data_IF_526639796996
#
_entry.id   IF_526639796996
#
_cell.length_a   1.000
_cell.length_b   1.000
_cell.length_c   1.000
_cell.angle_alpha   90.00
_cell.angle_beta   90.00
_cell.angle_gamma   90.00
#
_symmetry.space_group_name_H-M   'P 1'
#
loop_
_entity.id
_entity.type
_entity.pdbx_description
1 polymer ?
#
# COMPACT_ATOMS: atom_id res chain seq x y z
N UNK A 1 -11.76 -21.59 -26.44
CA UNK A 1 -10.61 -21.77 -25.58
C UNK A 1 -10.36 -20.46 -24.79
N UNK A 2 -10.38 -20.44 -23.53
CA UNK A 2 -9.66 -19.37 -22.46
C UNK A 2 -8.21 -18.92 -22.78
N UNK A 3 -7.75 -17.83 -23.34
CA UNK A 3 -7.06 -17.03 -23.49
C UNK A 3 -5.92 -17.68 -22.15
N UNK A 4 -4.43 -17.92 -22.35
CA UNK A 4 -4.04 -17.84 -21.50
C UNK A 4 -3.29 -16.70 -20.83
N UNK A 5 -2.88 -16.71 -19.34
CA UNK A 5 -2.02 -15.74 -18.80
C UNK A 5 -0.83 -15.65 -19.54
N UNK A 6 -0.20 -16.75 -19.54
CA UNK A 6 1.17 -16.57 -20.57
C UNK A 6 1.64 -15.99 -21.91
N UNK A 7 -0.02 -16.17 -22.28
CA UNK A 7 0.25 -15.45 -24.09
C UNK A 7 -0.52 -13.70 -23.80
N UNK A 8 -0.66 -13.40 -22.74
CA UNK A 8 -1.66 -11.96 -22.75
C UNK A 8 -0.67 -11.22 -21.64
N UNK A 9 0.71 -11.90 -21.09
CA UNK A 9 1.14 -11.07 -20.05
C UNK A 9 1.60 -9.64 -19.84
N UNK A 10 2.23 -9.45 -21.12
CA UNK A 10 2.44 -7.94 -21.60
C UNK A 10 1.45 -7.11 -21.35
N UNK A 11 0.54 -7.26 -21.96
CA UNK A 11 -1.29 -6.80 -21.75
C UNK A 11 -1.37 -6.49 -20.54
N UNK A 12 -1.41 -7.55 -19.76
CA UNK A 12 -2.07 -7.81 -18.11
C UNK A 12 -0.92 -7.15 -17.31
N UNK A 13 0.28 -6.96 -17.80
CA UNK A 13 1.42 -5.73 -17.00
C UNK A 13 1.48 -4.36 -17.70
N UNK A 14 0.46 -4.07 -18.03
CA UNK A 14 0.60 -2.72 -18.94
C UNK A 14 0.68 -2.04 -20.26
N UNK A 15 0.92 -3.02 -21.24
CA UNK A 15 1.95 -2.62 -22.39
C UNK A 15 1.04 -1.53 -23.28
N UNK A 16 -0.55 -1.62 -22.80
CA UNK A 16 -1.49 -0.74 -23.15
C UNK A 16 -2.26 0.41 -22.31
N UNK A 17 -1.61 0.36 -21.14
CA UNK A 17 -2.57 0.97 -20.06
C UNK A 17 -3.29 0.80 -19.66
N UNK A 18 -3.40 -0.89 -19.65
CA UNK A 18 -4.70 -1.92 -19.59
C UNK A 18 -6.25 -1.11 -20.29
N UNK A 19 -5.44 -0.89 -21.38
CA UNK A 19 -7.09 -0.36 -22.53
C UNK A 19 -8.05 -1.71 -22.17
N UNK A 20 -9.21 -0.93 -22.19
CA UNK A 20 -10.57 -2.21 -22.39
C UNK A 20 -10.50 -3.48 -21.31
N UNK A 21 -9.27 -3.36 -20.62
CA UNK A 21 -9.53 -4.51 -19.24
C UNK A 21 -9.75 -4.14 -18.13
N UNK A 22 -10.18 -2.94 -17.52
CA UNK A 22 -10.65 -2.41 -16.16
C UNK A 22 -11.96 -2.29 -16.02
N UNK A 23 -12.61 -1.93 -17.35
CA UNK A 23 -13.95 -1.96 -17.05
C UNK A 23 -14.61 -2.44 -18.43
N UNK A 24 -15.40 -3.89 -18.45
CA UNK A 24 -15.00 -4.39 -17.02
C UNK A 24 -13.97 -5.27 -16.58
N UNK A 25 -13.75 -5.94 -15.32
CA UNK A 25 -12.37 -5.93 -14.78
C UNK A 25 -12.40 -6.93 -15.54
N UNK A 26 -10.96 -7.44 -16.74
CA UNK A 26 -10.66 -8.65 -17.50
C UNK A 26 -10.38 -10.22 -15.91
N UNK A 27 -11.12 -11.50 -16.76
CA UNK A 27 -10.71 -12.19 -15.55
C UNK A 27 -9.28 -12.65 -15.33
N UNK A 28 -8.53 -12.39 -16.54
CA UNK A 28 -7.16 -13.23 -16.38
C UNK A 28 -6.29 -11.33 -15.54
N UNK A 29 -6.88 -10.74 -15.85
CA UNK A 29 -6.50 -9.23 -14.87
C UNK A 29 -6.60 -9.60 -13.45
N UNK A 30 -7.80 -9.96 -12.77
CA UNK A 30 -8.29 -10.70 -12.06
C UNK A 30 -7.00 -11.54 -10.90
N UNK A 31 -6.89 -12.75 -11.70
CA UNK A 31 -6.23 -13.70 -11.72
C UNK A 31 -4.49 -12.94 -11.45
N UNK A 32 -4.43 -12.05 -12.09
CA UNK A 32 -2.60 -11.64 -12.14
C UNK A 32 -2.92 -10.33 -10.70
N UNK A 33 -4.09 -9.50 -10.55
CA UNK A 33 -3.69 -8.96 -9.74
C UNK A 33 -3.76 -9.71 -8.55
N UNK A 34 -4.40 -10.93 -8.16
CA UNK A 34 -4.40 -11.78 -6.86
C UNK A 34 -3.27 -12.22 -6.79
N UNK A 35 -2.68 -12.91 -7.55
CA UNK A 35 -1.34 -13.59 -7.85
C UNK A 35 -0.56 -12.63 -6.94
N UNK A 36 -0.08 -10.66 -7.51
CA UNK A 36 0.95 -10.62 -7.20
C UNK A 36 0.13 -10.12 -5.59
N UNK A 37 -0.83 -9.78 -5.13
CA UNK A 37 -1.64 -9.08 -3.91
C UNK A 37 -0.86 -10.18 -2.94
N UNK A 38 -1.13 -11.70 -2.92
CA UNK A 38 -0.98 -12.24 -1.90
C UNK A 38 1.11 -12.51 -2.45
N UNK A 39 1.53 -12.34 -3.04
CA UNK A 39 3.45 -12.24 -3.15
C UNK A 39 3.23 -10.58 -2.25
N UNK A 40 2.36 -9.78 -2.21
CA UNK A 40 2.46 -8.82 -1.23
C UNK A 40 2.56 -8.78 0.17
N UNK A 41 1.44 -9.54 0.35
CA UNK A 41 0.65 -10.23 1.92
C UNK A 41 2.14 -10.70 2.53
N UNK A 42 2.16 -11.67 1.87
CA UNK A 42 3.33 -12.66 2.56
C UNK A 42 5.11 -11.89 3.27
N UNK A 43 4.92 -10.59 2.67
CA UNK A 43 5.96 -9.63 3.33
C UNK A 43 5.21 -9.42 5.10
N UNK A 44 3.78 -9.05 5.00
CA UNK A 44 3.38 -8.44 6.22
C UNK A 44 2.56 -10.12 6.91
N UNK A 45 2.44 -10.98 6.54
CA UNK A 45 2.13 -12.69 6.80
C UNK A 45 3.26 -13.05 8.00
N UNK A 46 4.76 -12.62 6.92
CA UNK A 46 6.02 -13.45 7.83
C UNK A 46 6.56 -12.71 8.31
N UNK A 47 6.61 -11.28 8.83
CA UNK A 47 7.52 -10.46 9.52
C UNK A 47 7.15 -10.48 10.99
N UNK A 48 8.63 -11.14 11.80
CA UNK A 48 8.31 -10.63 12.98
C UNK A 48 8.26 -10.00 13.68
N UNK A 49 6.96 -9.89 14.36
CA UNK A 49 6.82 -8.58 15.23
C UNK A 49 6.56 -8.43 16.66
N UNK A 50 7.08 -9.70 17.30
CA UNK A 50 7.07 -9.82 18.53
C UNK A 50 8.44 -9.46 19.44
N UNK A 51 8.05 -7.94 19.93
CA UNK A 51 9.19 -7.75 20.33
C UNK A 51 10.48 -8.40 21.06
N UNK A 52 9.94 -9.13 22.18
CA UNK A 52 10.96 -10.14 22.94
C UNK A 52 11.58 -11.06 22.33
N UNK A 53 11.13 -11.54 21.11
CA UNK A 53 11.87 -12.24 19.84
C UNK A 53 13.05 -12.17 19.20
N UNK A 54 14.04 -12.63 19.82
CA UNK A 54 15.43 -12.35 18.84
C UNK A 54 15.57 -12.06 17.41
N UNK A 55 14.16 -12.65 16.67
CA UNK A 55 14.26 -12.57 15.26
C UNK A 55 13.52 -11.17 15.10
N UNK A 56 13.06 -10.50 16.31
CA UNK A 56 12.06 -9.23 16.00
C UNK A 56 12.68 -8.25 14.99
N UNK A 57 12.21 -7.91 13.93
CA UNK A 57 12.03 -7.33 13.03
C UNK A 57 12.97 -7.68 11.42
N UNK A 58 12.48 -8.95 11.61
CA UNK A 58 13.01 -10.02 10.52
C UNK A 58 12.31 -10.78 10.35
N UNK A 59 12.56 -11.51 8.95
CA UNK A 59 11.72 -12.86 8.54
C UNK A 59 11.93 -14.00 9.31
N UNK A 60 9.96 -14.25 9.69
CA UNK A 60 9.66 -15.62 10.34
C UNK A 60 10.71 -16.88 9.72
N UNK A 61 10.56 -16.94 8.17
CA UNK A 61 11.26 -18.04 7.42
C UNK A 61 12.44 -17.63 7.16
N UNK A 62 13.45 -18.52 6.49
CA UNK A 62 14.07 -18.47 5.52
C UNK A 62 13.89 -18.10 3.85
N UNK A 63 14.84 -17.42 2.99
CA UNK A 63 14.20 -17.48 1.94
C UNK A 63 13.67 -18.80 1.05
N UNK A 64 13.99 -19.72 1.47
CA UNK A 64 13.71 -21.41 1.21
C UNK A 64 12.75 -21.45 1.11
N UNK A 65 12.49 -20.94 2.69
CA UNK A 65 10.95 -22.01 2.92
C UNK A 65 9.63 -20.67 3.08
N UNK A 66 10.28 -18.80 2.47
CA UNK A 66 9.45 -18.05 2.78
C UNK A 66 7.98 -18.81 1.82
N UNK A 67 7.86 -18.60 0.48
CA UNK A 67 6.39 -19.15 -0.18
C UNK A 67 5.86 -20.48 0.61
N UNK A 68 6.15 -21.42 0.91
CA UNK A 68 5.88 -22.04 1.72
C UNK A 68 4.98 -21.79 3.52
N UNK A 69 6.21 -20.98 4.01
CA UNK A 69 5.67 -20.55 5.25
C UNK A 69 4.36 -19.94 5.35
N UNK A 70 4.43 -18.58 4.19
CA UNK A 70 3.18 -17.65 3.71
C UNK A 70 2.20 -18.53 3.38
N UNK A 71 1.90 -19.82 3.39
CA UNK A 71 0.99 -20.41 2.06
C UNK A 71 0.54 -20.19 1.01
N UNK A 72 1.67 -20.09 0.22
CA UNK A 72 1.59 -20.08 -1.26
C UNK A 72 2.13 -20.78 -2.23
N UNK A 73 2.15 -21.88 -1.31
CA UNK A 73 3.03 -23.41 -2.55
C UNK A 73 1.96 -24.38 -2.95
N UNK A 74 0.43 -24.78 -2.09
CA UNK A 74 -0.09 -25.30 -2.68
C UNK A 74 -1.00 -25.10 -3.38
N UNK A 75 -1.69 -25.51 -4.46
CA UNK A 75 -2.55 -24.75 -5.65
C UNK A 75 -1.93 -23.51 -6.13
N UNK A 76 -0.98 -23.34 -6.29
CA UNK A 76 -0.43 -21.98 -6.96
C UNK A 76 0.64 -22.77 -8.12
N UNK A 77 0.30 -22.46 -9.15
CA UNK A 77 1.17 -22.79 -10.43
C UNK A 77 2.21 -21.19 -10.64
N UNK A 78 1.65 -20.14 -10.42
CA UNK A 78 2.98 -19.24 -10.31
C UNK A 78 4.45 -18.99 -9.07
N UNK A 79 5.50 -20.20 -9.70
CA UNK A 79 6.25 -20.46 -8.82
C UNK A 79 7.32 -19.53 -8.29
N UNK A 80 7.83 -18.89 -7.80
CA UNK A 80 8.80 -18.23 -7.05
C UNK A 80 10.10 -18.53 -6.19
N UNK A 81 11.22 -18.19 -6.43
CA UNK A 81 12.55 -18.06 -5.57
C UNK A 81 12.72 -16.89 -4.99
N UNK A 82 12.88 -16.94 -3.33
CA UNK A 82 13.36 -15.41 -3.01
C UNK A 82 14.68 -15.52 -3.22
N UNK A 83 15.18 -14.26 -3.82
CA UNK A 83 16.79 -14.52 -3.83
C UNK A 83 17.13 -13.43 -2.76
N UNK A 84 16.93 -12.61 -2.15
CA UNK A 84 17.35 -11.70 -1.46
C UNK A 84 16.09 -11.22 -0.66
N UNK A 85 16.77 -10.60 0.67
CA UNK A 85 15.74 -9.64 1.64
C UNK A 85 16.08 -8.64 1.66
N UNK A 86 14.93 -7.88 1.86
CA UNK A 86 15.26 -6.04 1.56
C UNK A 86 15.26 -5.51 3.17
N UNK A 87 16.10 -4.35 3.24
CA UNK A 87 15.72 -4.00 4.86
C UNK A 87 16.34 -2.86 4.49
N UNK A 88 14.92 -2.15 5.48
CA UNK A 88 15.34 -0.17 5.09
C UNK A 88 14.91 0.05 6.75
N UNK A 89 15.73 1.55 6.81
CA UNK A 89 15.25 1.98 7.70
C UNK A 89 15.39 3.57 7.59
N UNK A 90 15.44 4.64 8.87
CA UNK A 90 15.90 6.09 8.39
C UNK A 90 16.29 6.38 9.98
N UNK A 91 16.49 7.86 10.50
CA UNK A 91 16.56 8.21 11.66
C UNK A 91 15.68 8.25 12.08
N UNK A 92 14.42 8.33 11.80
CA UNK A 92 13.24 7.99 12.95
C UNK A 92 12.60 6.46 12.77
N UNK A 93 12.87 5.40 11.74
CA UNK A 93 12.49 4.34 11.41
C UNK A 93 13.16 3.32 11.83
N UNK A 94 13.16 2.81 12.73
CA UNK A 94 13.91 1.53 12.76
C UNK A 94 14.37 0.53 12.54
N UNK A 95 16.02 0.26 11.69
CA UNK A 95 15.63 -0.51 10.79
C UNK A 95 15.28 -2.49 10.80
N UNK A 96 14.28 -2.39 10.30
CA UNK A 96 13.83 -3.60 9.28
C UNK A 96 13.80 -4.31 8.57
N UNK A 97 12.74 -5.71 8.39
CA UNK A 97 13.16 -6.34 7.16
C UNK A 97 11.57 -5.68 6.17
N UNK A 98 11.97 -4.89 5.41
CA UNK A 98 10.88 -4.20 4.53
C UNK A 98 10.37 -4.96 3.37
N UNK A 99 10.80 -5.78 2.67
CA UNK A 99 10.66 -6.38 1.60
C UNK A 99 11.59 -7.89 1.05
N UNK A 100 11.24 -8.20 -0.65
CA UNK A 100 12.43 -9.18 -1.10
C UNK A 100 12.40 -8.85 -2.24
N UNK A 101 13.25 -9.37 -3.04
CA UNK A 101 13.40 -9.77 -4.25
C UNK A 101 13.40 -11.41 -4.55
N UNK A 102 12.38 -11.58 -5.58
CA UNK A 102 12.26 -13.00 -5.87
C UNK A 102 12.19 -13.42 -7.41
N UNK A 103 12.50 -14.50 -7.91
CA UNK A 103 12.57 -14.60 -9.96
C UNK A 103 11.61 -16.10 -9.75
N UNK A 104 10.60 -15.76 -10.93
CA UNK A 104 10.38 -16.65 -11.05
C UNK A 104 10.82 -18.35 -11.50
N UNK A 105 10.38 -19.61 -10.82
CA UNK A 105 11.20 -20.44 -11.45
C UNK A 105 10.70 -21.00 -12.74
N UNK A 106 11.54 -22.12 -13.49
CA UNK A 106 10.97 -22.46 -14.85
C UNK A 106 9.64 -22.97 -14.86
N UNK A 107 9.08 -23.59 -13.46
CA UNK A 107 7.60 -23.87 -13.65
C UNK A 107 6.64 -22.99 -13.79
N UNK A 108 7.13 -21.87 -12.84
CA UNK A 108 6.27 -20.01 -13.02
C UNK A 108 6.70 -19.48 -13.87
N UNK A 109 8.06 -19.41 -14.89
CA UNK A 109 7.95 -18.96 -15.88
C UNK A 109 6.84 -19.43 -17.12
N UNK A 110 7.13 -20.79 -17.06
CA UNK A 110 5.86 -21.36 -18.27
C UNK A 110 4.51 -20.91 -18.03
N UNK A 111 4.06 -20.67 -17.09
CA UNK A 111 2.83 -20.12 -16.22
C UNK A 111 2.37 -18.45 -16.73
N UNK A 112 3.81 -18.24 -16.98
CA UNK A 112 3.52 -17.03 -16.37
C UNK A 112 4.07 -16.08 -18.18
N UNK A 113 4.82 -16.79 -18.44
CA UNK A 113 5.01 -16.59 -20.26
C UNK A 113 6.26 -15.83 -20.15
N UNK A 114 7.55 -15.70 -19.25
CA UNK A 114 8.29 -14.96 -18.64
C UNK A 114 8.85 -15.31 -17.81
N UNK A 115 10.65 -14.76 -17.77
CA UNK A 115 11.20 -14.47 -16.56
C UNK A 115 10.94 -13.38 -15.34
N UNK A 116 9.97 -13.64 -14.84
CA UNK A 116 9.36 -12.34 -14.10
C UNK A 116 10.82 -12.11 -12.65
N UNK A 117 11.06 -11.01 -12.71
CA UNK A 117 11.76 -10.41 -11.15
C UNK A 117 10.69 -9.65 -10.46
N UNK A 118 10.26 -10.23 -9.73
CA UNK A 118 8.98 -9.84 -8.67
C UNK A 118 9.95 -9.11 -7.51
N UNK A 119 9.95 -7.63 -7.13
CA UNK A 119 9.97 -6.97 -5.80
C UNK A 119 8.95 -7.10 -5.13
N UNK A 120 9.00 -7.08 -3.91
CA UNK A 120 7.38 -6.44 -3.00
C UNK A 120 7.92 -5.87 -2.01
N UNK A 121 7.45 -4.66 -1.41
CA UNK A 121 7.52 -4.04 -0.63
C UNK A 121 6.63 -3.95 0.38
N UNK A 122 6.92 -4.42 1.99
CA UNK A 122 6.23 -4.50 2.82
C UNK A 122 5.32 -2.70 3.12
N UNK A 123 4.24 -3.04 3.70
CA UNK A 123 3.49 -1.84 4.18
C UNK A 123 4.24 -1.68 6.03
N UNK A 124 3.23 -0.29 6.86
CA UNK A 124 3.14 -0.57 7.92
C UNK A 124 2.69 -1.54 8.76
N UNK A 125 3.40 -2.34 9.72
CA UNK A 125 2.71 -3.15 10.82
C UNK A 125 2.09 -2.60 11.17
N UNK A 126 2.10 -1.14 11.91
CA UNK A 126 1.47 -1.13 12.88
C UNK A 126 1.21 0.63 12.82
N UNK A 127 -0.36 0.94 12.78
CA UNK A 127 -1.05 1.93 11.96
C UNK A 127 -0.83 3.12 12.76
N UNK A 128 -0.40 2.95 13.64
CA UNK A 128 0.11 4.30 14.78
C UNK A 128 1.72 4.78 14.23
N UNK A 129 3.18 3.60 13.60
CA UNK A 129 4.04 4.48 12.59
C UNK A 129 3.36 5.23 11.97
N UNK A 130 2.26 4.77 11.33
CA UNK A 130 2.51 5.97 9.67
C UNK A 130 1.58 7.41 9.88
N UNK A 131 0.95 7.60 11.05
CA UNK A 131 0.30 8.79 11.62
C UNK A 131 1.55 9.52 12.78
N UNK A 132 2.24 9.10 13.76
CA UNK A 132 3.42 9.48 13.93
C UNK A 132 4.65 9.97 13.60
N UNK A 133 4.65 9.78 11.82
CA UNK A 133 5.68 10.26 11.05
C UNK A 133 4.83 10.87 9.91
N UNK A 134 3.76 11.33 10.36
CA UNK A 134 2.85 12.26 9.06
C UNK A 134 3.64 13.77 9.12
N UNK A 135 4.77 13.61 8.75
CA UNK A 135 5.67 14.73 7.99
C UNK A 135 5.08 14.57 6.28
N UNK A 136 4.42 15.27 5.68
CA UNK A 136 3.71 15.00 4.65
C UNK A 136 4.84 16.32 4.09
N UNK A 137 5.89 16.70 4.46
CA UNK A 137 7.19 17.58 3.69
C UNK A 137 7.60 16.67 2.39
N UNK A 138 7.37 17.68 1.73
CA UNK A 138 7.90 17.34 0.05
C UNK A 138 9.01 17.65 -0.03
N UNK A 139 10.49 16.39 -0.48
CA UNK A 139 11.43 17.09 0.14
C UNK A 139 12.22 15.96 -1.71
N UNK A 140 13.35 17.24 -2.16
CA UNK A 140 13.62 16.93 -3.49
C UNK A 140 14.11 15.39 -3.48
N UNK A 141 13.68 15.01 -4.88
CA UNK A 141 14.41 13.47 -5.22
C UNK A 141 15.32 13.05 -6.53
N UNK A 142 16.19 14.71 -6.23
CA UNK A 142 17.33 15.04 -6.90
C UNK A 142 18.49 13.95 -7.10
N UNK A 143 18.34 13.41 -6.11
CA UNK A 143 19.27 12.14 -5.98
C UNK A 143 19.20 11.07 -6.88
N UNK A 144 17.95 10.35 -6.68
CA UNK A 144 17.32 9.16 -7.52
C UNK A 144 17.16 9.81 -8.79
N UNK A 145 16.62 10.91 -9.10
CA UNK A 145 16.17 11.74 -10.04
C UNK A 145 17.14 13.01 -11.19
N UNK A 146 17.89 12.95 -10.40
CA UNK A 146 18.89 14.38 -11.30
C UNK A 146 18.41 15.61 -11.48
N UNK A 147 18.88 16.63 -11.37
CA UNK A 147 18.36 18.14 -11.02
C UNK A 147 17.57 18.98 -12.18
N UNK A 148 17.55 18.33 -13.14
CA UNK A 148 16.67 18.79 -14.06
C UNK A 148 15.14 18.57 -14.26
N UNK A 149 14.64 18.22 -13.30
CA UNK A 149 12.85 17.82 -13.43
C UNK A 149 12.72 18.23 -11.67
N UNK A 150 12.06 19.44 -11.53
CA UNK A 150 11.52 19.54 -10.09
C UNK A 150 10.60 18.46 -9.15
N UNK A 151 11.10 17.67 -9.26
CA UNK A 151 10.67 15.77 -8.49
C UNK A 151 10.75 15.99 -7.68
N UNK A 152 9.61 16.30 -6.35
CA UNK A 152 9.39 16.29 -5.05
C UNK A 152 9.13 15.18 -4.50
N UNK A 153 9.30 14.34 -3.30
CA UNK A 153 8.63 13.15 -2.89
C UNK A 153 8.29 13.15 -1.82
N UNK A 154 7.65 12.52 -0.97
CA UNK A 154 7.64 12.70 0.59
C UNK A 154 8.65 12.03 1.00
N UNK A 155 9.08 13.46 2.54
CA UNK A 155 10.28 13.04 2.70
C UNK A 155 10.24 11.69 3.59
N UNK A 156 9.67 11.16 4.65
CA UNK A 156 9.47 10.03 5.02
C UNK A 156 9.44 8.68 3.97
N UNK A 157 9.35 8.56 2.82
CA UNK A 157 9.16 7.76 2.13
C UNK A 157 10.56 7.48 1.22
N UNK A 158 11.24 8.80 0.81
CA UNK A 158 12.25 9.06 0.61
C UNK A 158 13.48 8.07 1.44
N UNK A 159 13.45 9.01 2.54
CA UNK A 159 14.52 8.46 3.78
C UNK A 159 14.34 7.03 4.35
N UNK A 160 12.94 6.50 3.89
CA UNK A 160 12.66 5.04 4.44
C UNK A 160 13.90 4.43 3.22
N UNK A 161 13.30 4.56 1.86
CA UNK A 161 14.34 4.06 0.66
C UNK A 161 15.34 4.62 0.44
N UNK A 162 16.22 5.37 0.58
CA UNK A 162 17.67 5.87 0.51
C UNK A 162 18.14 6.01 1.83
N UNK A 163 18.20 5.35 3.15
CA UNK A 163 18.32 5.70 4.66
C UNK A 163 19.41 4.20 4.70
N UNK A 164 20.16 5.00 5.91
CA UNK A 164 21.17 3.90 6.32
C UNK A 164 21.10 3.97 7.66
N UNK A 165 21.20 2.66 8.44
CA UNK A 165 21.54 2.51 9.75
C UNK A 165 22.59 2.19 9.50
N UNK A 166 24.20 2.80 10.76
CA UNK A 166 25.46 2.09 10.85
C UNK A 166 24.97 0.93 12.59
N UNK A 167 23.66 1.12 12.92
CA UNK A 167 23.19 0.18 14.06
C UNK A 167 23.08 -1.27 13.35
N UNK A 168 22.38 -1.29 12.36
CA UNK A 168 22.21 -2.71 11.99
C UNK A 168 22.83 -3.12 10.90
N UNK A 169 22.99 -4.38 11.27
CA UNK A 169 23.87 -5.53 10.19
C UNK A 169 23.48 -5.90 9.17
N UNK A 170 21.90 -5.46 8.65
CA UNK A 170 21.20 -5.75 7.54
C UNK A 170 21.23 -4.07 6.45
N UNK A 171 21.33 -2.75 6.83
CA UNK A 171 21.03 -1.94 6.47
C UNK A 171 22.06 -1.11 6.90
N UNK A 172 23.55 -1.49 6.58
CA UNK A 172 24.59 -0.61 6.17
C UNK A 172 24.58 -0.09 5.11
N UNK A 173 23.68 -0.69 3.95
CA UNK A 173 23.59 0.10 2.98
C UNK A 173 21.74 0.43 2.76
N UNK A 174 21.51 1.27 1.80
CA UNK A 174 20.25 1.69 1.54
C UNK A 174 19.33 0.69 1.10
N UNK A 175 18.03 0.40 1.46
CA UNK A 175 17.15 -0.13 0.63
C UNK A 175 17.25 -0.33 -1.11
N UNK A 176 17.17 1.08 -1.16
CA UNK A 176 17.43 1.37 -3.18
C UNK A 176 18.79 0.66 -3.10
N UNK A 177 20.12 0.61 -2.80
CA UNK A 177 21.23 0.24 -3.28
C UNK A 177 21.30 -1.34 -2.91
N UNK A 178 19.99 -1.93 -2.24
CA UNK A 178 20.36 -3.40 -2.17
C UNK A 178 19.36 -4.08 -2.79
N UNK A 179 17.82 -2.93 -2.94
CA UNK A 179 16.91 -3.81 -4.36
C UNK A 179 17.68 -3.27 -5.82
N UNK A 180 18.16 -2.48 -6.23
CA UNK A 180 19.04 -2.05 -7.20
C UNK A 180 20.19 -3.15 -7.73
N UNK A 181 21.22 -3.23 -6.68
CA UNK A 181 22.06 -4.53 -6.90
C UNK A 181 21.43 -5.71 -7.05
N UNK A 182 20.17 -6.45 -6.63
CA UNK A 182 19.49 -7.73 -6.90
C UNK A 182 19.20 -8.03 -8.03
N UNK A 183 18.29 -6.48 -8.83
CA UNK A 183 17.86 -6.55 -9.73
C UNK A 183 18.57 -6.26 -10.75
N UNK A 184 19.88 -5.51 -10.64
CA UNK A 184 21.51 -5.92 -11.58
C UNK A 184 21.76 -7.64 -12.00
N UNK A 185 22.03 -7.80 -10.54
CA UNK A 185 22.08 -9.17 -10.90
C UNK A 185 21.21 -10.35 -11.73
N UNK A 186 20.21 -10.22 -11.32
CA UNK A 186 18.74 -10.81 -11.80
C UNK A 186 18.85 -10.66 -13.33
N UNK A 187 19.04 -9.09 -13.69
CA UNK A 187 18.88 -9.07 -15.17
C UNK A 187 20.19 -9.70 -16.16
N UNK A 188 21.15 -9.74 -15.10
CA UNK A 188 22.23 -10.14 -16.00
C UNK A 188 22.31 -11.32 -15.81
N UNK A 189 21.76 -12.32 -15.23
CA UNK A 189 21.81 -14.11 -15.10
C UNK A 189 20.83 -14.07 -16.28
N UNK A 190 20.15 -13.37 -16.08
CA UNK A 190 18.98 -14.30 -17.48
C UNK A 190 18.89 -13.16 -18.44
N UNK A 191 19.70 -12.27 -18.63
CA UNK A 191 20.03 -11.83 -20.00
C UNK A 191 19.48 -12.48 -21.15
N UNK A 192 19.70 -13.51 -21.80
CA UNK A 192 19.24 -14.90 -22.61
C UNK A 192 17.62 -15.06 -22.35
N UNK A 193 16.87 -14.71 -21.75
CA UNK A 193 15.62 -14.68 -21.52
C UNK A 193 14.86 -13.89 -21.85
N UNK A 194 13.95 -13.93 -22.11
CA UNK A 194 12.27 -13.29 -22.14
C UNK A 194 12.10 -11.97 -20.52
N UNK A 195 12.51 -11.40 -19.96
CA UNK A 195 11.90 -10.75 -18.70
C UNK A 195 11.63 -9.43 -18.58
N UNK A 196 10.49 -9.65 -17.52
CA UNK A 196 10.05 -8.04 -16.72
C UNK A 196 10.26 -8.39 -15.40
N UNK A 197 10.04 -7.16 -14.99
CA UNK A 197 10.54 -6.56 -13.40
C UNK A 197 8.87 -5.90 -13.03
N UNK A 198 8.35 -7.08 -12.07
CA UNK A 198 7.02 -6.26 -11.36
C UNK A 198 7.38 -6.08 -10.37
N UNK A 199 6.83 -4.78 -9.56
CA UNK A 199 7.07 -4.25 -8.16
C UNK A 199 6.00 -4.07 -7.86
N UNK A 200 5.69 -4.57 -6.32
CA UNK A 200 4.21 -4.76 -5.59
C UNK A 200 5.00 -3.77 -4.33
N UNK A 201 3.42 -3.45 -3.92
CA UNK A 201 3.53 -3.18 -2.42
C UNK A 201 1.61 -2.45 -2.26
N UNK A 202 1.75 -2.85 -0.47
CA UNK A 202 0.61 -2.06 -0.06
C UNK A 202 0.69 -1.05 0.84
N UNK A 203 -0.19 -0.08 0.71
CA UNK A 203 -0.22 1.16 2.06
C UNK A 203 1.62 1.80 1.60
N UNK A 204 2.31 1.88 2.76
CA UNK A 204 3.50 2.38 2.40
C UNK A 204 3.88 1.80 1.54
N UNK A 205 4.44 0.13 1.28
CA UNK A 205 4.96 -0.58 0.68
C UNK A 205 4.38 -0.21 -0.48
N UNK A 206 3.62 0.33 -1.09
CA UNK A 206 2.74 0.74 -2.68
C UNK A 206 3.65 2.49 -2.81
N UNK A 207 4.35 2.88 -1.93
CA UNK A 207 4.85 4.12 -2.28
C UNK A 207 6.34 3.57 -2.24
N UNK A 208 6.47 2.48 -1.31
CA UNK A 208 7.60 2.38 -1.96
C UNK A 208 8.14 1.64 -3.20
N UNK A 209 7.34 0.87 -3.34
CA UNK A 209 7.18 -0.11 -4.98
C UNK A 209 7.05 1.10 -5.82
N UNK A 210 6.00 2.25 -5.74
CA UNK A 210 6.50 3.25 -7.06
C UNK A 210 7.76 4.01 -7.10
N UNK A 211 8.26 4.54 -6.01
CA UNK A 211 9.79 4.76 -6.19
C UNK A 211 10.90 4.24 -6.52
N UNK A 212 10.89 3.06 -6.37
CA UNK A 212 11.68 1.95 -6.71
C UNK A 212 11.72 1.63 -7.93
N UNK A 213 10.10 1.11 -8.80
CA UNK A 213 9.93 0.94 -10.35
C UNK A 213 9.84 2.33 -11.08
N UNK A 214 10.26 3.07 -10.97
CA UNK A 214 10.48 4.94 -11.21
C UNK A 214 12.15 4.54 -11.30
N UNK A 215 13.00 4.43 -10.01
CA UNK A 215 14.43 4.59 -9.96
C UNK A 215 15.08 3.43 -10.57
N UNK A 216 14.38 2.35 -11.07
CA UNK A 216 14.72 1.14 -11.73
C UNK A 216 14.73 1.44 -13.43
N UNK A 217 13.71 2.47 -13.69
CA UNK A 217 13.72 3.01 -15.49
C UNK A 217 14.51 3.79 -15.87
N UNK A 218 14.29 4.78 -14.64
CA UNK A 218 14.90 6.69 -14.71
C UNK A 218 16.43 6.13 -15.17
N UNK A 219 17.26 4.81 -14.05
CA UNK A 219 18.65 4.98 -13.95
C UNK A 219 18.88 3.26 -14.40
N UNK A 220 18.02 3.12 -15.89
CA UNK A 220 18.51 2.37 -16.47
C UNK A 220 18.79 0.54 -15.74
N UNK A 221 18.34 0.39 -14.96
CA UNK A 221 18.57 -1.35 -14.03
C UNK A 221 17.86 -2.30 -15.03
N UNK A 222 16.35 -1.68 -15.96
CA UNK A 222 15.99 -2.85 -16.68
C UNK A 222 16.60 -3.19 -17.79
N UNK A 223 17.40 -2.73 -18.31
CA UNK A 223 18.20 -2.48 -19.60
C UNK A 223 18.66 -3.72 -19.54
N UNK A 224 18.51 -3.84 -20.59
CA UNK A 224 18.49 -4.00 -21.99
C UNK A 224 16.95 -3.79 -22.67
N UNK A 225 16.08 -4.72 -21.75
CA UNK A 225 14.19 -4.43 -22.85
C UNK A 225 13.59 -5.06 -21.30
N UNK A 226 13.79 -5.03 -20.47
CA UNK A 226 12.61 -5.34 -19.42
C UNK A 226 11.73 -4.21 -19.07
N UNK A 227 10.27 -4.93 -19.63
CA UNK A 227 9.47 -3.97 -19.13
C UNK A 227 8.97 -3.71 -17.59
N UNK A 228 8.73 -3.06 -16.87
CA UNK A 228 8.67 -2.74 -15.39
C UNK A 228 7.39 -2.46 -15.72
N UNK A 229 6.53 -3.33 -14.18
CA UNK A 229 5.50 -3.18 -13.77
C UNK A 229 5.30 -3.02 -12.54
N UNK A 230 4.41 -1.74 -11.80
CA UNK A 230 3.98 -1.75 -10.50
C UNK A 230 2.57 -1.30 -10.25
N UNK A 231 2.00 -2.48 -9.40
CA UNK A 231 0.85 -2.95 -8.73
C UNK A 231 0.59 -2.15 -7.40
N UNK A 232 -0.52 -1.74 -7.13
CA UNK A 232 0.27 -0.54 -5.93
C UNK A 232 -1.23 -0.88 -5.11
N UNK A 233 -1.21 -1.44 -4.15
CA UNK A 233 -2.84 -1.72 -3.51
C UNK A 233 -2.74 -0.39 -2.32
N UNK A 234 -3.82 0.21 -2.11
CA UNK A 234 -4.29 1.17 -1.28
C UNK A 234 -2.73 2.41 -1.05
N UNK A 235 -2.19 2.46 -2.05
CA UNK A 235 -1.07 2.77 -1.78
C UNK A 235 -0.99 4.82 -1.74
N UNK A 236 -0.81 5.34 -0.82
CA UNK A 236 -0.98 6.71 -0.46
C UNK A 236 -0.16 7.69 -2.15
N UNK A 237 -0.23 8.79 -2.17
CA UNK A 237 0.13 9.67 -3.26
C UNK A 237 2.02 10.12 -2.78
N UNK A 238 2.86 10.27 -3.56
CA UNK A 238 4.17 9.58 -3.51
C UNK A 238 4.82 10.65 -4.15
N UNK A 239 4.30 12.03 -4.58
CA UNK A 239 4.85 13.25 -4.82
C UNK A 239 3.90 13.90 -5.64
N UNK A 240 4.88 14.92 -5.73
CA UNK A 240 4.54 16.59 -6.82
C UNK A 240 3.41 16.47 -8.27
N UNK A 241 3.66 17.04 -8.71
CA UNK A 241 3.48 17.39 -10.62
C UNK A 241 4.85 16.93 -11.19
N UNK A 242 5.96 17.48 -10.32
CA UNK A 242 7.35 17.44 -11.09
C UNK A 242 7.39 15.86 -11.52
N UNK A 243 7.16 15.26 -9.88
CA UNK A 243 6.73 13.59 -10.20
C UNK A 243 6.50 12.60 -11.25
N UNK A 244 4.90 13.16 -11.10
CA UNK A 244 4.11 12.79 -12.65
C UNK A 244 5.14 13.14 -14.37
N UNK A 245 5.16 14.74 -13.72
CA UNK A 245 5.61 14.58 -15.82
C UNK A 245 7.54 13.26 -15.38
N UNK A 246 7.98 13.57 -14.56
CA UNK A 246 8.95 12.26 -14.73
C UNK A 246 8.58 11.26 -14.84
N UNK A 247 7.73 10.53 -14.28
CA UNK A 247 6.84 9.16 -14.80
C UNK A 247 6.39 9.18 -16.13
N UNK A 248 5.61 10.56 -17.17
CA UNK A 248 5.43 10.53 -18.29
C UNK A 248 6.17 10.11 -19.37
N UNK A 249 7.74 10.59 -18.90
CA UNK A 249 8.77 10.47 -19.76
C UNK A 249 9.52 9.22 -19.49
N UNK A 250 9.05 8.34 -18.69
CA UNK A 250 9.53 6.89 -18.63
C UNK A 250 9.02 6.01 -19.18
N UNK A 251 7.98 6.69 -20.22
CA UNK A 251 7.18 6.05 -21.19
C UNK A 251 7.00 4.77 -21.03
N UNK A 252 7.10 3.72 -22.28
CA UNK A 252 7.10 2.12 -22.63
C UNK A 252 7.40 1.48 -21.42
N UNK A 253 8.65 1.83 -20.77
CA UNK A 253 9.40 1.17 -20.06
C UNK A 253 8.71 1.05 -18.79
N UNK A 254 8.24 1.66 -18.20
CA UNK A 254 7.47 1.65 -16.86
C UNK A 254 5.57 1.83 -16.71
N UNK A 255 4.81 1.06 -16.65
CA UNK A 255 3.45 1.04 -16.43
C UNK A 255 3.31 0.82 -15.00
N UNK A 256 2.38 1.57 -14.22
CA UNK A 256 1.77 1.68 -12.75
C UNK A 256 -0.22 1.74 -12.65
N UNK A 257 0.00 0.64 -12.47
CA UNK A 257 -1.73 0.51 -11.76
C UNK A 257 -1.71 0.50 -9.96
N UNK A 258 -2.68 1.59 -10.10
CA UNK A 258 -3.01 1.76 -8.41
C UNK A 258 -4.47 0.69 -8.43
N UNK A 259 -4.74 0.14 -7.80
CA UNK A 259 -5.96 -0.58 -7.27
C UNK A 259 -6.19 0.29 -5.68
N UNK A 260 -7.68 0.65 -5.88
CA UNK A 260 -7.76 1.41 -4.70
C UNK A 260 -9.46 1.04 -4.11
N UNK A 261 -9.40 1.09 -3.04
CA UNK A 261 -11.00 0.38 -2.63
C UNK A 261 -11.47 1.79 -2.09
N UNK A 262 -13.20 1.87 -2.40
CA UNK A 262 -13.82 3.26 -2.69
C UNK A 262 -13.55 4.27 -1.14
N UNK A 263 -13.67 3.35 -0.05
CA UNK A 263 -13.94 3.24 1.59
C UNK A 263 -12.24 3.22 2.01
N UNK A 264 -11.54 3.65 1.72
CA UNK A 264 -10.49 3.41 1.69
C UNK A 264 -9.32 5.40 2.21
N UNK A 265 -9.23 5.37 3.04
CA UNK A 265 -8.91 7.10 2.86
C UNK A 265 -7.04 7.18 2.86
N UNK A 266 -6.31 6.06 2.78
CA UNK A 266 -5.19 5.85 2.33
C UNK A 266 -4.64 6.55 1.19
N UNK A 267 -4.99 6.32 0.14
CA UNK A 267 -4.98 6.57 -1.44
C UNK A 267 -5.54 7.94 -0.79
N UNK A 268 -6.21 8.59 -0.95
CA UNK A 268 -6.38 10.16 -0.58
C UNK A 268 -5.43 10.98 -0.15
N UNK A 269 -4.26 10.54 0.76
CA UNK A 269 -3.72 11.20 1.48
C UNK A 269 -1.64 10.90 0.99
N UNK A 270 -0.85 11.82 0.64
CA UNK A 270 -0.98 13.19 1.21
C UNK A 270 -2.30 13.99 0.69
N UNK A 271 -2.54 15.00 0.36
CA UNK A 271 -3.68 15.65 -0.33
C UNK A 271 -3.04 16.85 -1.33
N UNK A 272 -3.98 16.60 -2.64
CA UNK A 272 -3.52 17.79 -3.55
C UNK A 272 -3.58 18.72 -3.41
N UNK A 273 -4.20 18.88 -2.29
CA UNK A 273 -3.84 20.84 -1.82
C UNK A 273 -2.17 20.85 -1.30
N UNK A 274 -1.66 19.82 -0.55
CA UNK A 274 -0.07 19.82 -0.44
C UNK A 274 0.52 19.73 -1.35
N UNK A 275 0.39 19.85 -2.51
CA UNK A 275 1.32 19.89 -3.67
C UNK A 275 1.26 18.19 -4.76
N UNK A 276 0.50 17.39 -3.42
CA UNK A 276 0.23 15.77 -4.28
C UNK A 276 -0.12 15.60 -5.32
N UNK A 277 0.19 14.57 -6.21
CA UNK A 277 -0.57 14.30 -6.98
C UNK A 277 -0.38 12.23 -7.51
N UNK A 278 -1.51 11.83 -8.15
CA UNK A 278 -1.80 10.47 -8.72
C UNK A 278 -0.54 10.21 -9.59
N UNK A 279 -0.35 8.87 -9.74
CA UNK A 279 1.08 8.37 -10.88
C UNK A 279 0.11 7.09 -11.21
N UNK A 280 0.23 7.04 -12.72
CA UNK A 280 -0.39 5.63 -13.13
C UNK A 280 -1.25 6.43 -13.57
N UNK A 281 -2.41 4.53 -14.04
CA UNK A 281 -3.51 3.99 -14.03
C UNK A 281 -4.39 3.45 -12.63
N UNK A 282 -5.90 4.10 -12.46
CA UNK A 282 -6.50 3.35 -11.49
C UNK A 282 -6.99 2.12 -11.66
N UNK A 283 -7.59 1.26 -10.50
CA UNK A 283 -8.81 0.84 -10.85
C UNK A 283 -9.54 0.57 -9.72
N UNK A 284 -10.66 1.59 -9.22
CA UNK A 284 -11.37 1.14 -8.13
C UNK A 284 -12.49 -0.02 -7.87
N UNK A 285 -12.01 -0.69 -6.58
CA UNK A 285 -13.12 -1.44 -6.45
C UNK A 285 -13.99 -1.32 -5.38
N UNK A 286 -15.16 -1.93 -4.79
CA UNK A 286 -16.45 -1.44 -3.56
C UNK A 286 -16.96 -2.15 -3.34
N UNK A 287 -16.08 -2.84 -2.12
CA UNK A 287 -16.06 -4.20 -1.28
C UNK A 287 -17.39 -4.13 -0.58
N UNK A 288 -18.11 -2.76 -0.38
CA UNK A 288 -19.32 -2.63 0.34
C UNK A 288 -20.04 -3.84 -0.08
N UNK A 289 -20.58 -3.85 -1.88
CA UNK A 289 -21.03 -4.38 -2.23
C UNK A 289 -21.23 -6.12 -1.86
N UNK A 290 -19.64 -6.30 -1.01
CA UNK A 290 -19.82 -7.75 -0.73
C UNK A 290 -20.56 -8.35 -0.02
N UNK A 291 -21.40 -9.77 -0.03
CA UNK A 291 -22.40 -10.63 1.07
C UNK A 291 -21.83 -11.17 1.67
N UNK A 292 -20.50 -11.71 1.75
CA UNK A 292 -19.63 -11.95 2.33
C UNK A 292 -18.96 -11.42 3.77
N UNK A 293 -19.22 -10.01 3.76
CA UNK A 293 -18.56 -8.95 4.62
C UNK A 293 -19.62 -8.36 5.73
N UNK A 294 -19.08 -8.82 6.73
CA UNK A 294 -19.91 -8.34 8.19
C UNK A 294 -20.48 -7.01 7.57
N UNK A 295 -21.81 -6.53 7.64
CA UNK A 295 -22.79 -5.23 7.64
C UNK A 295 -22.18 -4.34 8.58
N UNK A 296 -22.01 -4.62 9.77
CA UNK A 296 -21.66 -3.76 10.61
C UNK A 296 -20.42 -2.85 10.68
N UNK A 297 -19.61 -3.54 9.60
CA UNK A 297 -18.45 -2.95 9.35
C UNK A 297 -18.74 -1.89 8.53
N UNK A 298 -19.78 -1.99 7.52
CA UNK A 298 -19.73 -0.48 6.46
C UNK A 298 -20.47 0.26 7.60
N UNK A 299 -21.17 0.02 8.29
CA UNK A 299 -21.98 0.86 8.99
C UNK A 299 -21.37 2.03 10.07
N UNK A 300 -19.85 0.85 10.40
CA UNK A 300 -19.61 1.68 11.72
C UNK A 300 -18.60 2.98 10.67
N UNK A 301 -17.41 2.57 10.22
CA UNK A 301 -17.23 3.31 8.96
C UNK A 301 -18.32 4.29 8.40
N UNK A 302 -19.27 4.40 8.26
CA UNK A 302 -19.91 5.79 7.97
C UNK A 302 -20.44 6.58 9.17
N UNK A 303 -20.78 5.97 10.24
CA UNK A 303 -20.81 6.53 11.41
C UNK A 303 -19.74 7.23 12.28
N UNK A 304 -18.22 6.31 11.84
CA UNK A 304 -17.14 7.39 12.26
C UNK A 304 -16.88 8.91 11.35
N UNK A 305 -17.42 8.36 10.14
CA UNK A 305 -17.36 9.48 8.99
C UNK A 305 -18.36 10.76 9.75
N UNK A 306 -19.43 10.65 9.58
CA UNK A 306 -20.28 11.31 10.10
C UNK A 306 -20.05 12.00 11.37
N UNK A 307 -19.48 11.30 12.35
CA UNK A 307 -19.04 12.02 13.93
C UNK A 307 -17.75 12.81 13.47
N UNK A 308 -16.87 11.95 13.22
CA UNK A 308 -15.94 12.95 12.67
C UNK A 308 -15.97 14.15 11.92
N UNK A 309 -17.03 14.44 11.32
CA UNK A 309 -17.17 15.16 10.58
C UNK A 309 -18.09 16.50 11.64
N UNK A 310 -19.23 16.10 12.81
CA UNK A 310 -19.61 16.82 13.75
C UNK A 310 -18.51 17.70 14.99
N UNK A 311 -17.96 16.74 15.19
CA UNK A 311 -16.54 16.80 16.01
C UNK A 311 -15.48 17.78 15.25
N UNK A 312 -15.02 17.90 14.03
CA UNK A 312 -15.05 18.65 13.03
C UNK A 312 -15.44 20.43 13.29
N UNK A 313 -17.02 20.29 12.93
CA UNK A 313 -17.90 21.62 13.14
C UNK A 313 -17.41 22.04 14.28
N UNK A 314 -17.73 21.33 15.34
CA UNK A 314 -17.70 21.84 16.93
C UNK A 314 -16.30 22.48 17.25
N UNK A 315 -14.53 21.63 16.42
CA UNK A 315 -13.57 21.88 16.84
C UNK A 315 -13.57 23.62 15.59
N UNK A 316 -14.21 23.18 14.86
CA UNK A 316 -14.05 24.49 14.01
C UNK A 316 -14.85 26.03 14.86
N UNK A 317 -15.92 25.88 14.92
CA UNK A 317 -17.22 26.61 15.87
C UNK A 317 -16.15 26.85 17.28
N UNK A 318 -15.27 26.43 18.23
CA UNK A 318 -14.38 26.68 18.89
C UNK A 318 -13.10 27.56 18.86
N UNK A 319 -12.30 26.65 17.57
CA UNK A 319 -11.38 27.89 16.43
C UNK A 319 -11.89 29.06 16.50
N UNK A 320 -13.25 29.38 15.31
CA UNK A 320 -14.16 30.29 15.06
C UNK A 320 -14.20 31.48 16.59
N UNK A 321 -14.44 30.79 17.90
CA UNK A 321 -15.07 31.86 18.98
C UNK A 321 -13.55 31.96 19.37
N UNK A 322 -12.86 31.33 19.40
CA UNK A 322 -11.25 31.70 19.87
C UNK A 322 -10.73 33.23 19.11
N UNK A 323 -10.90 33.01 17.81
CA UNK A 323 -10.15 33.94 16.85
C UNK A 323 -10.75 35.16 16.67
N UNK A 324 -12.66 35.45 17.10
CA UNK A 324 -12.91 36.55 17.37
C UNK A 324 -13.10 36.69 18.84
N UNK A 325 -12.32 36.59 19.73
CA UNK A 325 -12.19 36.60 21.25
C UNK A 325 -10.32 37.18 21.23
N UNK A 326 -9.62 36.84 20.34
CA UNK A 326 -7.98 37.39 19.78
C UNK A 326 -8.59 38.59 19.28
N UNK A 327 -9.64 38.46 18.11
CA UNK A 327 -9.45 40.02 17.04
C UNK A 327 -10.57 40.90 18.07
N UNK A 328 -11.14 41.01 19.05
CA UNK A 328 -11.46 41.77 19.94
C UNK A 328 -10.36 42.64 20.73
N UNK A 329 -9.35 41.94 21.24
CA UNK A 329 -8.46 42.50 22.03
C UNK A 329 -7.50 42.96 21.16
N UNK A 330 -7.31 42.85 19.69
CA UNK A 330 -6.24 43.68 18.83
C UNK A 330 -6.82 44.19 18.00
N UNK A 331 -6.76 46.00 17.76
CA UNK A 331 -7.26 46.84 16.72
C UNK A 331 -6.13 46.46 15.75
N UNK A 332 -5.95 45.12 14.71
CA UNK A 332 -5.64 44.74 13.31
C UNK A 332 -6.62 44.45 12.66
N UNK A 333 -6.81 45.16 11.04
CA UNK A 333 -7.78 44.58 10.24
C UNK A 333 -6.86 42.95 9.56
N UNK A 334 -7.65 42.31 9.58
CA UNK A 334 -7.29 40.76 8.83
C UNK A 334 -8.54 40.66 8.06
N UNK A 335 -8.93 40.96 6.87
CA UNK A 335 -10.00 40.86 6.06
C UNK A 335 -9.63 39.17 5.68
N UNK A 336 -10.22 38.57 6.12
CA UNK A 336 -11.28 37.19 5.96
C UNK A 336 -12.26 37.34 4.71
N UNK A 337 -11.66 36.16 3.10
CA UNK A 337 -12.50 36.74 2.40
C UNK A 337 -13.67 35.26 2.69
N UNK A 338 -14.71 35.78 3.13
CA UNK A 338 -15.94 34.80 3.24
C UNK A 338 -16.18 34.40 1.76
N UNK A 339 -15.26 33.06 1.33
CA UNK A 339 -16.40 32.54 -0.02
C UNK A 339 -16.90 31.03 0.98
N UNK A 340 -18.54 31.60 1.04
CA UNK A 340 -19.35 30.36 1.74
C UNK A 340 -19.51 29.61 0.64
N UNK A 341 -18.46 28.39 0.26
CA UNK A 341 -18.69 27.30 -0.80
C UNK A 341 -20.04 26.26 0.21
N UNK A 342 -21.16 25.95 -0.68
CA UNK A 342 -22.13 25.05 -0.52
C UNK A 342 -21.72 23.51 -0.58
N UNK A 343 -21.72 22.53 0.67
CA UNK A 343 -20.86 21.07 0.43
C UNK A 343 -21.48 20.45 -0.56
N UNK A 344 -21.05 19.71 -1.19
CA UNK A 344 -21.81 18.77 -2.21
C UNK A 344 -21.71 17.51 -1.38
N UNK A 345 -22.53 16.59 -2.36
CA UNK A 345 -23.16 15.42 -1.38
C UNK A 345 -22.15 14.56 -0.59
N UNK A 346 -20.22 14.79 -1.42
CA UNK A 346 -19.05 13.93 -0.99
C UNK A 346 -18.33 14.50 0.18
N UNK A 347 -18.71 15.09 1.19
CA UNK A 347 -18.07 15.30 2.16
C UNK A 347 -16.30 15.61 2.19
N UNK A 348 -16.06 16.00 1.16
CA UNK A 348 -14.42 15.81 0.71
C UNK A 348 -14.06 17.41 1.52
N UNK A 349 -14.85 18.44 1.22
CA UNK A 349 -13.94 19.76 1.15
C UNK A 349 -13.49 20.26 2.84
N UNK A 350 -14.79 19.39 4.20
CA UNK A 350 -14.61 19.61 4.76
C UNK A 350 -13.09 19.23 6.05
N UNK A 351 -12.93 17.87 5.39
CA UNK A 351 -11.82 17.02 5.67
C UNK A 351 -10.24 18.18 5.29
N UNK A 352 -9.99 18.96 3.90
CA UNK A 352 -9.57 19.42 3.54
C UNK A 352 -9.00 20.88 4.59
N UNK A 353 -10.35 21.21 5.02
CA UNK A 353 -9.58 22.88 5.93
C UNK A 353 -9.52 22.24 7.26
N UNK A 354 -9.81 20.90 7.55
CA UNK A 354 -9.28 20.63 9.07
C UNK A 354 -8.19 20.30 9.00
N UNK A 355 -7.55 19.79 7.96
CA UNK A 355 -6.16 18.94 8.22
C UNK A 355 -5.11 20.85 7.54
N UNK A 356 -5.43 21.69 6.85
CA UNK A 356 -4.90 22.57 6.54
C UNK A 356 -4.64 23.59 7.96
N UNK A 357 -5.65 23.28 8.88
CA UNK A 357 -5.37 24.12 10.22
C UNK A 357 -4.29 23.37 10.60
N UNK A 358 -4.60 21.82 10.86
CA UNK A 358 -3.75 21.24 11.57
C UNK A 358 -1.76 21.23 10.96
N UNK A 359 -1.70 21.47 9.70
CA UNK A 359 -0.78 21.77 9.37
C UNK A 359 0.17 23.29 9.17
N UNK A 360 -1.08 24.48 9.20
CA UNK A 360 -0.54 25.80 10.16
C UNK A 360 0.50 25.80 11.57
N UNK A 361 -0.55 24.93 12.62
CA UNK A 361 -0.42 25.08 14.02
C UNK A 361 1.19 23.78 13.81
N UNK A 362 0.92 22.84 12.82
CA UNK A 362 3.39 22.13 13.11
C UNK A 362 3.39 23.53 12.84
N UNK A 363 3.45 23.87 12.03
CA UNK A 363 4.83 24.74 11.17
C UNK A 363 4.77 25.83 12.70
N UNK A 364 3.76 26.39 13.37
CA UNK A 364 3.82 27.44 14.40
C UNK A 364 4.87 26.68 15.63
N UNK A 365 4.24 25.12 15.69
CA UNK A 365 5.44 24.69 16.38
C UNK A 365 7.09 24.32 16.26
N UNK A 366 7.32 24.09 15.04
CA UNK A 366 8.56 24.14 14.47
C UNK A 366 9.31 25.89 15.08
N UNK A 367 8.65 26.54 14.82
CA UNK A 367 8.90 27.77 15.22
C UNK A 367 9.04 28.31 16.26
N UNK A 368 8.76 27.25 17.37
CA UNK A 368 9.70 27.45 19.27
C UNK A 368 8.02 28.46 19.64
N UNK A 369 7.05 28.73 19.10
CA UNK A 369 5.36 29.61 18.94
C UNK A 369 4.71 29.04 20.29
N UNK A 370 5.04 27.22 20.41
CA UNK A 370 3.73 26.35 20.67
C UNK A 370 4.20 25.03 21.45
N UNK A 371 3.74 25.15 22.70
CA UNK A 371 4.61 23.61 23.18
C UNK A 371 3.61 23.02 22.66
N UNK A 372 4.42 21.70 22.44
CA UNK A 372 3.48 20.12 21.95
C UNK A 372 2.37 19.48 22.86
N UNK A 373 1.04 19.95 23.13
CA UNK A 373 0.40 18.83 23.96
C UNK A 373 -1.06 18.36 22.81
N UNK A 374 -0.73 16.98 23.08
CA UNK A 374 -0.89 16.01 21.93
C UNK A 374 -2.43 16.84 21.49
N UNK A 375 -2.21 16.95 19.97
CA UNK A 375 -3.31 17.46 19.79
C UNK A 375 -4.00 16.58 18.52
N UNK A 376 -3.91 15.37 18.40
CA UNK A 376 -4.46 14.27 17.81
C UNK A 376 -5.60 13.62 18.83
N UNK A 377 -7.10 13.94 18.60
CA UNK A 377 -7.64 13.47 19.91
C UNK A 377 -7.59 12.31 20.25
N UNK A 378 -7.20 11.65 21.48
CA UNK A 378 -7.33 10.65 21.72
C UNK A 378 -8.74 9.67 21.02
N UNK A 379 -9.98 10.37 20.38
CA UNK A 379 -11.25 9.80 19.83
C UNK A 379 -10.80 9.02 18.33
N UNK A 380 -9.69 10.35 17.99
CA UNK A 380 -9.19 10.01 16.68
C UNK A 380 -8.39 8.72 16.55
N UNK A 381 -7.42 8.60 17.43
CA UNK A 381 -6.62 7.09 17.17
C UNK A 381 -7.59 6.15 18.24
N UNK A 382 -8.67 6.06 18.88
CA UNK A 382 -9.51 4.98 18.89
C UNK A 382 -10.02 4.96 17.82
N UNK A 383 -10.70 5.56 16.91
CA UNK A 383 -11.49 4.93 15.76
C UNK A 383 -10.66 5.07 14.44
N UNK A 384 -9.25 5.25 14.70
CA UNK A 384 -8.51 4.93 13.15
C UNK A 384 -8.53 3.29 13.41
N UNK A 385 -8.35 2.43 13.98
CA UNK A 385 -8.56 1.43 13.25
C UNK A 385 -9.51 0.86 12.85
N UNK A 386 -10.94 1.60 12.69
CA UNK A 386 -11.93 1.27 12.07
C UNK A 386 -11.62 1.59 10.72
N UNK A 387 -11.07 2.44 10.39
CA UNK A 387 -11.10 3.14 8.99
C UNK A 387 -10.11 2.60 8.03
N UNK A 388 -8.82 1.61 9.04
CA UNK A 388 -8.27 0.52 8.23
C UNK A 388 -8.72 -0.54 7.95
N UNK A 389 -9.92 -0.80 8.34
CA UNK A 389 -10.27 -2.05 7.53
C UNK A 389 -10.74 -2.09 6.12
N UNK A 390 -10.94 -0.85 5.67
CA UNK A 390 -11.10 -0.90 4.05
C UNK A 390 -9.92 -0.91 3.56
N UNK A 391 -8.82 -0.58 4.59
CA UNK A 391 -7.32 -0.82 3.95
C UNK A 391 -6.39 -2.02 3.99
N UNK A 392 -7.22 -2.93 4.50
CA UNK A 392 -6.85 -4.23 4.41
C UNK A 392 -6.60 -5.37 3.50
N UNK A 393 -5.47 -5.52 3.18
CA UNK A 393 -4.98 -6.06 1.77
C UNK A 393 -5.93 -7.43 1.56
N UNK A 394 -6.26 -7.68 2.10
CA UNK A 394 -7.28 -9.42 1.93
C UNK A 394 -8.70 -8.96 1.22
N UNK A 395 -9.16 -7.52 1.91
CA UNK A 395 -10.74 -6.87 1.98
C UNK A 395 -10.04 -6.42 0.14
N UNK A 396 -8.79 -5.68 0.07
CA UNK A 396 -8.57 -5.61 -1.42
C UNK A 396 -8.76 -6.53 -2.83
N UNK A 397 -7.96 -7.85 -1.94
CA UNK A 397 -7.56 -8.70 -2.65
C UNK A 397 -9.28 -9.77 -2.99
N UNK A 398 -10.40 -9.63 -1.85
CA UNK A 398 -11.56 -10.00 -2.41
C UNK A 398 -12.34 -9.46 -3.05
N UNK A 399 -12.13 -7.90 -2.85
CA UNK A 399 -12.61 -7.14 -4.10
C UNK A 399 -12.42 -7.23 -5.45
N UNK A 400 -10.80 -7.19 -6.08
CA UNK A 400 -11.00 -7.65 -6.46
C UNK A 400 -10.92 -9.11 -7.55
N UNK A 401 -11.35 -9.95 -6.50
CA UNK A 401 -12.03 -11.32 -6.76
C UNK A 401 -13.34 -10.99 -7.44
N UNK A 402 -14.40 -10.44 -6.82
CA UNK A 402 -15.37 -10.31 -6.92
C UNK A 402 -16.29 -9.03 -7.53
N UNK A 403 -15.69 -7.88 -6.99
CA UNK A 403 -16.63 -6.47 -7.76
C UNK A 403 -16.35 -6.51 -8.72
N UNK A 404 -17.98 -5.53 -9.57
CA UNK A 404 -18.32 -5.53 -10.50
C UNK A 404 -19.04 -4.66 -10.53
N UNK A 405 -19.65 -4.30 -11.95
CA UNK A 405 -20.03 -2.52 -12.11
C UNK A 405 -21.59 -2.57 -11.11
N UNK A 406 -22.28 -3.99 -11.48
CA UNK A 406 -23.92 -3.54 -10.90
C UNK A 406 -24.16 -4.60 -9.26
N UNK A 407 -22.84 -5.03 -9.45
CA UNK A 407 -23.03 -6.06 -7.63
C UNK A 407 -21.91 -6.64 -7.65
N UNK A 408 -21.66 -7.50 -6.54
CA UNK A 408 -20.68 -8.08 -6.10
C UNK A 408 -20.84 -9.82 -6.44
N UNK A 409 -20.17 -10.40 -6.98
CA UNK A 409 -20.08 -11.88 -7.63
C UNK A 409 -18.64 -12.15 -7.91
N UNK A 410 -18.37 -13.40 -6.83
CA UNK A 410 -17.16 -14.03 -7.04
C UNK A 410 -16.78 -14.94 -8.43
N UNK A 411 -15.83 -13.96 -8.66
CA UNK A 411 -15.29 -14.48 -10.41
C UNK A 411 -14.10 -15.16 -10.64
N UNK A 412 -13.39 -15.32 -9.55
CA UNK A 412 -11.90 -15.59 -8.98
C UNK A 412 -12.65 -16.92 -7.96
N UNK A 413 -11.61 -18.14 -7.83
CA UNK A 413 -11.68 -18.60 -6.87
C UNK A 413 -11.08 -18.71 -6.00
N UNK A 414 -11.00 -17.36 -4.99
CA UNK A 414 -10.15 -17.42 -4.25
C UNK A 414 -10.90 -17.35 -2.97
N UNK A 415 -9.85 -18.24 -2.01
CA UNK A 415 -10.33 -18.85 -0.41
C UNK A 415 -10.69 -17.47 0.40
N UNK A 416 -11.83 -17.77 0.93
CA UNK A 416 -12.64 -16.64 1.93
C UNK A 416 -12.53 -16.63 2.74
N UNK A 417 -11.74 -17.99 3.30
CA UNK A 417 -10.74 -18.05 4.66
C UNK A 417 -9.69 -16.13 5.50
N UNK A 418 -9.28 -16.19 3.99
CA UNK A 418 -7.89 -15.06 4.10
C UNK A 418 -8.89 -13.72 4.42
N UNK A 419 -9.70 -13.44 4.27
CA UNK A 419 -10.79 -12.66 4.99
C UNK A 419 -10.46 -12.09 6.24
N UNK A 420 -10.54 -13.15 7.34
CA UNK A 420 -10.19 -13.62 8.33
C UNK A 420 -9.00 -13.83 9.04
N UNK A 421 -7.76 -13.42 8.01
CA UNK A 421 -6.48 -13.88 8.22
C UNK A 421 -5.73 -13.31 9.45
N UNK A 422 -6.27 -11.56 9.85
CA UNK A 422 -5.27 -10.89 10.52
C UNK A 422 -6.99 -10.00 11.32
N UNK A 423 -7.59 -10.20 10.77
CA UNK A 423 -9.05 -9.29 11.21
C UNK A 423 -10.35 -9.92 11.39
N UNK A 424 -11.35 -9.33 11.84
CA UNK A 424 -12.50 -10.06 11.94
C UNK A 424 -13.57 -9.67 10.56
N UNK A 425 -13.69 -9.74 9.26
CA UNK A 425 -14.86 -9.35 8.48
C UNK A 425 -15.66 -10.16 8.09
N UNK A 426 -15.31 -11.32 7.76
CA UNK A 426 -15.97 -12.59 7.51
C UNK A 426 -17.20 -12.98 7.80
N UNK A 427 -18.45 -12.82 7.50
CA UNK A 427 -19.64 -13.21 8.41
C UNK A 427 -19.55 -14.49 8.72
N UNK A 428 -19.71 -14.82 9.96
CA UNK A 428 -20.07 -15.87 11.09
C UNK A 428 -20.32 -17.42 10.48
N UNK A 429 -21.63 -17.11 9.52
CA UNK A 429 -21.77 -18.03 8.63
C UNK A 429 -20.87 -19.12 7.98
N UNK A 430 -19.72 -18.49 7.69
CA UNK A 430 -18.77 -19.24 6.98
C UNK A 430 -17.71 -20.01 8.03
N UNK A 431 -17.77 -19.89 9.01
CA UNK A 431 -17.33 -19.95 10.62
C UNK A 431 -15.63 -20.62 10.47
N UNK A 432 -15.43 -19.18 9.88
CA UNK A 432 -13.87 -18.92 9.78
C UNK A 432 -13.27 -18.55 11.27
N UNK A 433 -12.68 -18.85 11.77
CA UNK A 433 -11.94 -17.64 13.16
C UNK A 433 -11.56 -16.30 12.66
N UNK A 434 -12.06 -15.47 13.36
CA UNK A 434 -11.52 -14.26 13.42
C UNK A 434 -9.52 -14.27 13.56
N UNK A 435 -8.83 -13.75 13.03
CA UNK A 435 -7.68 -13.34 13.52
C UNK A 435 -6.84 -14.51 13.24
N UNK A 436 -7.21 -15.30 12.61
CA UNK A 436 -6.32 -17.15 12.44
C UNK A 436 -5.01 -17.13 12.15
N UNK A 437 -4.33 -15.96 11.31
CA UNK A 437 -3.01 -16.66 11.15
C UNK A 437 -1.65 -16.59 12.23
N UNK A 438 -2.08 -15.43 12.94
CA UNK A 438 -1.43 -15.67 14.19
C UNK A 438 -1.71 -15.99 15.75
N UNK A 439 -3.03 -16.55 15.73
CA UNK A 439 -2.94 -16.69 17.34
C UNK A 439 -3.38 -18.28 17.46
N UNK A 440 -4.12 -18.56 18.20
CA UNK A 440 -4.25 -20.41 18.73
C UNK A 440 -5.18 -20.91 17.35
N UNK A 441 -5.73 -20.38 16.75
CA UNK A 441 -6.44 -21.00 15.51
C UNK A 441 -5.76 -21.25 14.15
N UNK A 442 -4.56 -20.81 13.96
CA UNK A 442 -3.65 -21.20 12.97
C UNK A 442 -3.26 -22.71 13.26
N UNK A 443 -3.24 -23.54 14.57
CA UNK A 443 -2.89 -24.69 14.40
C UNK A 443 -4.10 -25.52 14.15
N UNK A 444 -5.02 -25.39 14.19
CA UNK A 444 -6.20 -25.96 13.44
C UNK A 444 -7.00 -25.30 12.09
N UNK A 445 -6.14 -24.52 11.30
CA UNK A 445 -6.39 -24.23 9.81
C UNK A 445 -5.47 -25.10 9.69
N UNK A 446 -6.18 -25.84 8.51
CA UNK A 446 -5.48 -27.28 7.41
C UNK A 446 -5.19 -26.18 6.10
N UNK A 447 -4.40 -26.76 5.30
CA UNK A 447 -4.06 -26.16 3.49
C UNK A 447 -4.42 -27.15 3.02
N UNK A 448 -5.51 -27.20 1.89
CA UNK A 448 -5.85 -28.53 1.60
C UNK A 448 -5.13 -28.29 0.20
N UNK A 449 -5.01 -29.24 -0.69
CA UNK A 449 -3.83 -29.30 -1.31
C UNK A 449 -4.48 -28.37 -2.70
N UNK A 450 -5.77 -27.67 -3.02
CA UNK A 450 -5.79 -26.64 -4.02
C UNK A 450 -5.34 -25.42 -3.30
N UNK A 451 -4.96 -25.24 -2.07
CA UNK A 451 -4.46 -23.95 -1.49
C UNK A 451 -5.10 -23.21 -0.29
N UNK A 452 -6.69 -23.98 -0.69
CA UNK A 452 -7.55 -23.08 0.37
C UNK A 452 -7.44 -23.78 1.74
N UNK A 453 -8.10 -22.65 2.89
CA UNK A 453 -7.59 -23.13 4.27
C UNK A 453 -9.20 -23.63 4.67
N UNK A 454 -8.44 -24.87 5.50
CA UNK A 454 -10.52 -25.04 6.09
C UNK A 454 -9.91 -25.34 7.73
N UNK A 455 -10.40 -24.71 8.92
CA UNK A 455 -10.85 -24.90 10.17
C UNK A 455 -10.97 -26.33 10.57
N UNK A 456 -10.71 -26.79 11.40
CA UNK A 456 -11.13 -28.45 12.21
C UNK A 456 -10.52 -28.17 12.66
N UNK A 457 -12.12 -28.74 13.63
CA UNK A 457 -12.55 -28.42 15.24
C UNK A 457 -11.33 -29.73 15.70
N UNK A 458 -10.44 -29.74 16.88
CA UNK A 458 -10.02 -30.97 17.31
C UNK A 458 -9.14 -31.48 16.45
N UNK A 459 -8.17 -31.30 16.03
CA UNK A 459 -6.74 -32.06 15.56
C UNK A 459 -5.78 -32.03 16.86
N UNK A 460 -6.25 -32.17 17.81
CA UNK A 460 -5.49 -32.85 18.92
C UNK A 460 -6.48 -33.54 20.33
#
# INVERSE_FOLDING_TARGET
>A
MAVSISSRWRKLSGEKNWEGLLNPLDINLRHYLIHYGEKTAAVGDLFNNEEESEGFGNSLFPKEEFFPGAGLEKGNKFKYNVTHFLYAGSDVVKSAWFGYVAVATDEGKAALGRRDILVSWRGTITDSEWFNNAQFFPKSASELFGNDIDANVHSGFLDLYTGTSSNSANNKTSARDQVLKAIRELVDKYKDEEISITVTGHSLGGALATLNAMDIVANGYNKPTSMVTAFVYGGPRVGNDGLERLFQTLGDDLHLLRITNRFDPVHHVPFENMGYTHLGKELTIDTSKSDYLKRQFFVDILKFFRQSMTNIEDSLDIIRSRILTINAGTKENLRISSSSQTLNSDGRILVKESLEILVEENSAMERGRIQPRGIVPDFIMEHVGQLFIAHDLEIYLHGVAGEQKDGFRVEVDRDIALINKHLDHLKDDYKVPAEWWRNENRKNMVQMENGHWKFVQNLF
#
